data_IF_034033751281
#
_entry.id   IF_034033751281
#
_cell.length_a   1.000
_cell.length_b   1.000
_cell.length_c   1.000
_cell.angle_alpha   90.00
_cell.angle_beta   90.00
_cell.angle_gamma   90.00
#
_symmetry.space_group_name_H-M   'P 1'
#
loop_
_entity.id
_entity.type
_entity.pdbx_description
1 polymer ?
2 polymer ?
3 non-polymer ?
4 non-polymer ?
5 water ?
#
# COMPACT_ATOMS: atom_id res chain seq x y z
N UNK A 8 19.78 -17.27 -10.94
CA UNK A 8 20.06 -15.88 -11.41
C UNK A 8 18.73 -15.09 -11.64
N UNK A 9 18.67 -13.88 -11.09
CA UNK A 9 17.53 -13.00 -11.26
C UNK A 9 17.86 -11.90 -12.27
N UNK A 10 16.86 -11.51 -13.06
CA UNK A 10 17.04 -10.46 -14.07
C UNK A 10 15.81 -9.59 -14.05
N UNK A 11 15.98 -8.38 -13.52
CA UNK A 11 14.82 -7.47 -13.38
C UNK A 11 14.95 -6.31 -14.37
N UNK A 12 13.82 -5.95 -14.97
CA UNK A 12 13.67 -4.69 -15.69
C UNK A 12 12.82 -3.79 -14.79
N UNK A 13 13.36 -2.61 -14.49
CA UNK A 13 12.76 -1.72 -13.50
C UNK A 13 12.51 -0.38 -14.14
N UNK A 14 11.24 0.04 -14.08
CA UNK A 14 10.83 1.36 -14.64
C UNK A 14 10.23 2.24 -13.55
N UNK A 15 10.40 3.55 -13.75
CA UNK A 15 9.86 4.58 -12.89
C UNK A 15 8.50 5.00 -13.49
N UNK A 16 7.44 4.53 -12.88
CA UNK A 16 6.06 4.69 -13.43
C UNK A 16 5.52 6.07 -13.01
N UNK A 17 4.87 6.76 -13.95
CA UNK A 17 4.21 7.99 -13.61
C UNK A 17 3.08 7.74 -12.67
N UNK A 18 2.95 8.66 -11.71
CA UNK A 18 1.91 8.65 -10.71
C UNK A 18 0.49 8.39 -11.25
N UNK A 19 0.15 9.02 -12.38
CA UNK A 19 -1.19 8.88 -12.89
C UNK A 19 -1.49 7.42 -13.25
N UNK A 20 -0.52 6.77 -13.87
CA UNK A 20 -0.69 5.38 -14.30
C UNK A 20 -0.56 4.37 -13.16
N UNK A 21 0.32 4.66 -12.22
CA UNK A 21 0.42 3.83 -11.01
C UNK A 21 -0.94 3.76 -10.30
N UNK A 22 -1.56 4.92 -10.14
CA UNK A 22 -2.86 4.98 -9.54
C UNK A 22 -3.93 4.24 -10.34
N UNK A 23 -3.96 4.51 -11.62
CA UNK A 23 -4.94 3.89 -12.50
C UNK A 23 -4.85 2.34 -12.46
N UNK A 24 -3.63 1.79 -12.39
CA UNK A 24 -3.43 0.37 -12.40
C UNK A 24 -3.15 -0.22 -11.02
N UNK A 25 -3.46 0.54 -9.93
CA UNK A 25 -3.37 -0.01 -8.60
C UNK A 25 -4.27 -1.27 -8.49
N UNK A 26 -3.73 -2.42 -8.03
CA UNK A 26 -4.53 -3.63 -8.00
C UNK A 26 -4.70 -4.35 -9.34
N UNK A 27 -4.10 -3.80 -10.37
CA UNK A 27 -4.16 -4.37 -11.71
C UNK A 27 -2.77 -4.33 -12.32
N UNK A 28 -1.73 -4.45 -11.48
CA UNK A 28 -0.34 -4.30 -11.96
C UNK A 28 0.06 -5.38 -12.98
N UNK A 29 -0.63 -6.51 -12.98
CA UNK A 29 -0.38 -7.53 -14.01
C UNK A 29 -0.55 -6.97 -15.42
N UNK A 30 -1.42 -5.98 -15.61
CA UNK A 30 -1.64 -5.43 -16.93
C UNK A 30 -0.40 -4.65 -17.38
N UNK A 31 0.24 -3.98 -16.44
CA UNK A 31 1.48 -3.25 -16.75
C UNK A 31 2.60 -4.25 -17.01
N UNK A 32 2.67 -5.29 -16.19
CA UNK A 32 3.63 -6.35 -16.43
C UNK A 32 3.49 -6.88 -17.87
N UNK A 33 2.25 -7.15 -18.31
CA UNK A 33 2.03 -7.69 -19.65
C UNK A 33 2.46 -6.71 -20.77
N UNK A 34 2.23 -5.43 -20.57
CA UNK A 34 2.68 -4.39 -21.50
C UNK A 34 4.22 -4.38 -21.64
N UNK A 35 4.87 -4.34 -20.51
CA UNK A 35 6.35 -4.42 -20.49
C UNK A 35 6.93 -5.75 -21.07
N UNK A 36 6.26 -6.83 -20.77
CA UNK A 36 6.68 -8.14 -21.28
C UNK A 36 6.48 -8.16 -22.82
N UNK A 37 5.39 -7.58 -23.33
CA UNK A 37 5.20 -7.48 -24.77
C UNK A 37 6.32 -6.72 -25.45
N UNK A 38 6.76 -5.63 -24.84
CA UNK A 38 7.89 -4.87 -25.42
C UNK A 38 9.22 -5.63 -25.41
N UNK A 39 9.52 -6.28 -24.29
CA UNK A 39 10.79 -6.93 -24.13
C UNK A 39 10.84 -8.32 -24.77
N UNK A 40 9.69 -8.95 -24.93
CA UNK A 40 9.66 -10.41 -25.29
C UNK A 40 8.72 -10.84 -26.34
N UNK A 41 7.41 -10.52 -26.15
CA UNK A 41 6.31 -11.08 -26.98
C UNK A 41 6.62 -10.82 -28.46
N UNK A 42 6.32 -11.79 -29.29
CA UNK A 42 6.53 -11.61 -30.74
C UNK A 42 5.33 -10.88 -31.29
N UNK A 43 5.48 -9.58 -31.54
CA UNK A 43 4.39 -8.74 -31.94
C UNK A 43 4.63 -8.35 -33.38
N UNK A 44 3.56 -8.03 -34.09
CA UNK A 44 3.70 -7.43 -35.42
C UNK A 44 4.38 -6.08 -35.22
N UNK A 45 5.14 -5.64 -36.20
CA UNK A 45 5.93 -4.40 -36.10
C UNK A 45 5.11 -3.20 -35.58
N UNK A 46 3.88 -3.04 -36.09
CA UNK A 46 3.03 -1.91 -35.68
C UNK A 46 2.58 -2.00 -34.24
N UNK A 47 2.21 -3.21 -33.78
CA UNK A 47 1.84 -3.43 -32.37
C UNK A 47 3.04 -3.11 -31.44
N UNK A 48 4.24 -3.53 -31.87
CA UNK A 48 5.45 -3.24 -31.13
C UNK A 48 5.69 -1.71 -31.02
N UNK A 49 5.55 -1.02 -32.14
CA UNK A 49 5.81 0.42 -32.11
C UNK A 49 4.82 1.22 -31.19
N UNK A 50 3.54 0.81 -31.20
CA UNK A 50 2.51 1.38 -30.32
C UNK A 50 2.88 1.11 -28.88
N UNK A 51 3.29 -0.13 -28.62
CA UNK A 51 3.67 -0.54 -27.26
C UNK A 51 4.87 0.32 -26.74
N UNK A 52 5.85 0.49 -27.60
CA UNK A 52 7.00 1.32 -27.24
C UNK A 52 6.60 2.78 -26.92
N UNK A 53 5.73 3.36 -27.73
CA UNK A 53 5.21 4.70 -27.49
C UNK A 53 4.44 4.80 -26.14
N UNK A 54 3.63 3.82 -25.86
CA UNK A 54 2.91 3.76 -24.64
C UNK A 54 3.83 3.69 -23.43
N UNK A 55 4.83 2.79 -23.51
CA UNK A 55 5.83 2.70 -22.42
C UNK A 55 6.54 4.02 -22.19
N UNK A 56 6.93 4.70 -23.25
CA UNK A 56 7.57 6.03 -23.11
C UNK A 56 6.62 7.04 -22.37
N UNK A 57 5.34 6.99 -22.70
CA UNK A 57 4.36 7.88 -22.13
C UNK A 57 4.10 7.67 -20.65
N UNK A 58 4.06 6.40 -20.20
CA UNK A 58 3.63 6.11 -18.84
C UNK A 58 4.79 6.06 -17.84
N UNK A 59 6.00 6.22 -18.32
CA UNK A 59 7.17 6.14 -17.48
C UNK A 59 7.92 7.47 -17.46
N UNK A 60 8.78 7.63 -16.45
CA UNK A 60 9.62 8.82 -16.28
C UNK A 60 11.05 8.48 -16.62
N UNK A 61 11.80 9.46 -17.09
CA UNK A 61 13.24 9.25 -17.25
C UNK A 61 13.89 8.91 -15.89
N UNK A 62 14.89 8.03 -15.92
CA UNK A 62 15.61 7.75 -14.67
C UNK A 62 16.44 9.02 -14.30
N UNK A 63 16.44 9.46 -13.02
CA UNK A 63 17.22 10.68 -12.66
C UNK A 63 18.67 10.29 -12.45
N UNK A 64 19.43 10.32 -13.56
CA UNK A 64 20.74 9.65 -13.58
C UNK A 64 21.70 10.24 -12.53
N UNK A 65 21.86 11.56 -12.54
CA UNK A 65 22.82 12.16 -11.60
C UNK A 65 22.43 11.89 -10.12
N UNK A 66 21.14 12.00 -9.82
CA UNK A 66 20.62 11.70 -8.49
C UNK A 66 20.96 10.24 -8.12
N UNK A 67 20.74 9.33 -9.05
CA UNK A 67 21.06 7.90 -8.80
C UNK A 67 22.54 7.73 -8.54
N UNK A 68 23.40 8.36 -9.36
CA UNK A 68 24.84 8.21 -9.17
C UNK A 68 25.21 8.64 -7.76
N UNK A 69 24.69 9.78 -7.31
CA UNK A 69 25.03 10.28 -5.99
C UNK A 69 24.60 9.32 -4.89
N UNK A 70 23.36 8.87 -4.98
CA UNK A 70 22.84 7.94 -3.99
C UNK A 70 23.53 6.59 -3.96
N UNK A 71 23.85 6.09 -5.14
CA UNK A 71 24.61 4.84 -5.23
C UNK A 71 26.01 4.94 -4.63
N UNK A 72 26.73 5.97 -4.98
CA UNK A 72 28.09 6.12 -4.49
C UNK A 72 28.11 6.28 -3.00
N UNK A 73 27.12 6.94 -2.43
CA UNK A 73 27.05 7.06 -0.97
C UNK A 73 26.77 5.73 -0.30
N UNK A 74 25.79 5.01 -0.79
CA UNK A 74 25.40 3.75 -0.22
C UNK A 74 26.42 2.62 -0.37
N UNK A 75 27.15 2.61 -1.49
CA UNK A 75 28.11 1.54 -1.78
C UNK A 75 29.54 1.80 -1.23
N UNK A 76 29.76 2.95 -0.61
CA UNK A 76 31.08 3.34 -0.14
C UNK A 76 31.68 2.19 0.71
N UNK A 77 32.92 1.84 0.39
CA UNK A 77 33.67 0.76 1.05
C UNK A 77 33.06 -0.66 0.91
N UNK A 78 32.10 -0.81 0.01
CA UNK A 78 31.59 -2.12 -0.45
C UNK A 78 32.52 -2.52 -1.58
N UNK A 79 32.52 -3.80 -1.92
CA UNK A 79 33.17 -4.30 -3.12
C UNK A 79 32.29 -3.86 -4.30
N UNK A 80 32.56 -2.68 -4.86
CA UNK A 80 31.93 -2.27 -6.08
C UNK A 80 32.85 -1.60 -7.04
N UNK A 81 32.43 -1.61 -8.34
CA UNK A 81 33.03 -0.72 -9.30
C UNK A 81 31.91 -0.12 -10.17
N UNK A 82 32.28 0.96 -10.80
CA UNK A 82 31.41 1.70 -11.68
C UNK A 82 32.08 1.77 -13.05
N UNK A 83 31.28 1.50 -14.07
CA UNK A 83 31.64 1.75 -15.47
C UNK A 83 30.54 2.64 -16.12
N UNK A 84 30.72 3.93 -15.96
CA UNK A 84 29.74 4.98 -16.29
C UNK A 84 28.36 4.67 -15.69
N UNK A 85 27.43 4.19 -16.49
CA UNK A 85 26.07 3.89 -16.01
C UNK A 85 25.83 2.51 -15.43
N UNK A 86 26.90 1.71 -15.35
CA UNK A 86 26.88 0.35 -14.80
C UNK A 86 27.58 0.34 -13.47
N UNK A 87 26.90 -0.25 -12.47
CA UNK A 87 27.48 -0.54 -11.16
C UNK A 87 27.47 -2.00 -10.92
N UNK A 88 28.55 -2.53 -10.37
CA UNK A 88 28.67 -3.96 -10.12
C UNK A 88 29.13 -4.11 -8.68
N UNK A 89 28.50 -5.00 -7.95
CA UNK A 89 28.82 -5.25 -6.57
C UNK A 89 29.02 -6.72 -6.26
N UNK A 90 29.88 -7.00 -5.26
CA UNK A 90 30.03 -8.35 -4.71
C UNK A 90 29.75 -8.26 -3.21
N UNK A 91 28.86 -9.10 -2.72
CA UNK A 91 28.52 -9.10 -1.31
C UNK A 91 29.64 -9.59 -0.40
N UNK A 92 29.66 -9.10 0.88
CA UNK A 92 30.64 -9.60 1.84
C UNK A 92 30.49 -11.07 2.03
N UNK A 93 31.58 -11.69 2.48
CA UNK A 93 31.60 -13.12 2.82
C UNK A 93 31.18 -13.97 1.62
N UNK A 94 31.51 -13.53 0.40
CA UNK A 94 31.23 -14.29 -0.83
C UNK A 94 29.74 -14.70 -1.04
N UNK A 95 28.80 -13.88 -0.62
CA UNK A 95 27.40 -14.29 -0.56
C UNK A 95 26.63 -14.04 -1.85
N UNK A 96 27.22 -13.30 -2.77
CA UNK A 96 26.54 -13.00 -4.03
C UNK A 96 27.10 -11.87 -4.87
N UNK A 97 26.38 -11.57 -5.94
CA UNK A 97 26.83 -10.61 -6.96
C UNK A 97 25.63 -9.91 -7.57
N UNK A 98 25.78 -8.66 -7.94
CA UNK A 98 24.69 -7.98 -8.71
C UNK A 98 25.26 -6.88 -9.57
N UNK A 99 24.62 -6.71 -10.72
CA UNK A 99 24.87 -5.69 -11.70
C UNK A 99 23.68 -4.81 -11.84
N UNK A 100 23.93 -3.49 -11.88
CA UNK A 100 22.89 -2.43 -12.02
C UNK A 100 23.25 -1.61 -13.24
N UNK A 101 22.33 -1.47 -14.18
CA UNK A 101 22.55 -0.67 -15.38
C UNK A 101 21.41 0.35 -15.50
N UNK A 102 21.74 1.63 -15.65
CA UNK A 102 20.70 2.63 -15.84
C UNK A 102 20.84 3.35 -17.17
N UNK A 103 19.73 3.39 -17.92
CA UNK A 103 19.73 4.04 -19.22
C UNK A 103 18.40 4.56 -19.61
N UNK A 104 18.34 5.84 -19.99
CA UNK A 104 17.09 6.43 -20.47
C UNK A 104 15.92 6.25 -19.47
N UNK A 105 14.96 5.37 -19.79
CA UNK A 105 13.82 5.16 -18.93
C UNK A 105 13.90 3.84 -18.26
N UNK A 106 15.01 3.10 -18.36
CA UNK A 106 14.99 1.72 -17.86
C UNK A 106 16.20 1.51 -16.93
N UNK A 107 15.98 0.76 -15.88
CA UNK A 107 17.06 0.12 -15.09
C UNK A 107 17.03 -1.40 -15.28
N UNK A 108 18.17 -2.03 -15.43
CA UNK A 108 18.22 -3.46 -15.52
C UNK A 108 19.15 -3.91 -14.39
N UNK A 109 18.73 -4.95 -13.70
CA UNK A 109 19.50 -5.54 -12.61
C UNK A 109 19.65 -7.06 -12.88
N UNK A 110 20.87 -7.57 -12.75
CA UNK A 110 21.12 -9.02 -12.76
C UNK A 110 21.74 -9.37 -11.44
N UNK A 111 21.22 -10.41 -10.76
CA UNK A 111 21.72 -10.81 -9.47
C UNK A 111 21.85 -12.31 -9.28
N UNK A 112 22.82 -12.72 -8.47
CA UNK A 112 23.06 -14.13 -8.10
C UNK A 112 23.43 -14.24 -6.64
N UNK A 113 23.25 -15.42 -6.07
CA UNK A 113 23.51 -15.61 -4.67
C UNK A 113 22.36 -15.13 -3.81
N UNK A 114 22.69 -14.66 -2.61
CA UNK A 114 21.72 -14.23 -1.62
C UNK A 114 20.88 -13.09 -2.19
N UNK A 115 19.60 -13.03 -1.83
CA UNK A 115 18.69 -11.95 -2.25
C UNK A 115 19.12 -10.59 -1.74
N UNK A 116 20.03 -10.58 -0.78
CA UNK A 116 20.71 -9.32 -0.41
C UNK A 116 21.32 -8.56 -1.61
N UNK A 117 21.76 -9.31 -2.62
CA UNK A 117 22.47 -8.72 -3.75
C UNK A 117 21.64 -7.64 -4.47
N UNK A 118 20.45 -8.00 -4.92
CA UNK A 118 19.55 -7.04 -5.57
C UNK A 118 18.95 -6.06 -4.56
N UNK A 119 18.82 -6.50 -3.30
CA UNK A 119 18.21 -5.70 -2.26
C UNK A 119 19.04 -4.42 -2.04
N UNK A 120 20.36 -4.53 -2.16
CA UNK A 120 21.21 -3.34 -2.00
C UNK A 120 20.77 -2.21 -2.98
N UNK A 121 20.52 -2.61 -4.24
CA UNK A 121 20.07 -1.67 -5.24
C UNK A 121 18.61 -1.23 -5.02
N UNK A 122 17.75 -2.19 -4.66
CA UNK A 122 16.33 -1.89 -4.46
C UNK A 122 16.19 -0.92 -3.30
N UNK A 123 17.01 -1.03 -2.28
CA UNK A 123 16.93 -0.11 -1.14
C UNK A 123 17.28 1.34 -1.58
N UNK A 124 18.28 1.51 -2.46
CA UNK A 124 18.59 2.87 -2.95
C UNK A 124 17.37 3.40 -3.75
N UNK A 125 16.84 2.59 -4.63
CA UNK A 125 15.70 2.95 -5.48
C UNK A 125 14.45 3.32 -4.67
N UNK A 126 14.12 2.54 -3.67
CA UNK A 126 12.91 2.76 -2.91
C UNK A 126 13.03 4.03 -2.07
N UNK A 127 14.25 4.46 -1.74
CA UNK A 127 14.42 5.73 -1.05
C UNK A 127 14.43 6.95 -2.00
N UNK A 128 14.60 6.72 -3.27
CA UNK A 128 14.50 7.76 -4.27
C UNK A 128 13.06 8.01 -4.64
N UNK A 129 12.28 6.94 -4.82
CA UNK A 129 10.86 7.09 -5.18
C UNK A 129 10.08 5.86 -4.81
N UNK A 130 8.78 6.01 -4.54
CA UNK A 130 7.88 4.85 -4.36
C UNK A 130 7.35 4.24 -5.66
N UNK A 131 7.74 4.83 -6.79
CA UNK A 131 7.13 4.50 -8.07
C UNK A 131 7.92 3.57 -8.96
N UNK A 132 8.96 2.90 -8.43
CA UNK A 132 9.68 1.92 -9.26
C UNK A 132 8.93 0.60 -9.25
N UNK A 133 8.66 0.12 -10.45
CA UNK A 133 8.09 -1.22 -10.71
C UNK A 133 9.16 -2.15 -11.29
N UNK A 134 9.49 -3.20 -10.54
CA UNK A 134 10.57 -4.12 -10.92
C UNK A 134 9.91 -5.41 -11.42
N UNK A 135 10.42 -5.98 -12.51
CA UNK A 135 9.77 -7.10 -13.13
C UNK A 135 10.83 -8.07 -13.64
N UNK A 136 10.68 -9.35 -13.25
CA UNK A 136 11.52 -10.45 -13.82
C UNK A 136 10.60 -11.27 -14.73
N UNK A 137 10.83 -11.18 -16.05
CA UNK A 137 10.01 -11.84 -17.04
C UNK A 137 10.35 -13.33 -17.17
N UNK A 138 11.43 -13.75 -16.52
CA UNK A 138 11.81 -15.16 -16.53
C UNK A 138 11.02 -15.95 -15.48
N UNK A 139 10.90 -15.38 -14.29
CA UNK A 139 10.27 -16.07 -13.15
C UNK A 139 8.82 -15.59 -12.87
N UNK A 140 8.41 -14.51 -13.56
CA UNK A 140 7.05 -13.91 -13.39
C UNK A 140 6.89 -13.26 -11.97
N UNK A 141 7.99 -12.77 -11.42
CA UNK A 141 8.02 -12.05 -10.16
C UNK A 141 8.02 -10.58 -10.48
N UNK A 142 7.09 -9.82 -9.92
CA UNK A 142 7.04 -8.40 -10.18
C UNK A 142 6.35 -7.68 -9.05
N UNK A 143 6.66 -6.40 -8.91
CA UNK A 143 6.02 -5.58 -7.90
C UNK A 143 6.68 -4.23 -7.71
N UNK A 144 6.03 -3.40 -6.89
CA UNK A 144 6.57 -2.11 -6.54
C UNK A 144 7.71 -2.32 -5.56
N UNK A 145 8.69 -1.44 -5.63
CA UNK A 145 9.67 -1.32 -4.61
C UNK A 145 9.10 -0.41 -3.50
N UNK A 146 8.59 -1.03 -2.46
CA UNK A 146 7.78 -0.31 -1.46
C UNK A 146 8.71 0.28 -0.41
N UNK A 147 8.62 1.60 -0.15
CA UNK A 147 9.44 2.23 0.94
C UNK A 147 9.04 1.96 2.39
N UNK B 3 -22.89 6.82 -44.66
CA UNK B 3 -21.94 6.24 -45.72
C UNK B 3 -20.48 5.91 -45.21
N UNK B 4 -19.81 4.99 -45.90
CA UNK B 4 -18.47 4.52 -45.50
C UNK B 4 -17.42 5.65 -45.46
N UNK B 5 -17.46 6.50 -46.49
CA UNK B 5 -16.60 7.69 -46.65
C UNK B 5 -17.05 8.76 -45.61
N UNK B 6 -18.33 8.83 -45.31
CA UNK B 6 -18.80 9.80 -44.31
C UNK B 6 -18.30 9.63 -42.89
N UNK B 7 -18.29 8.39 -42.33
CA UNK B 7 -17.67 8.19 -41.00
C UNK B 7 -16.15 8.49 -40.96
N UNK B 8 -15.46 8.22 -42.05
CA UNK B 8 -14.02 8.56 -42.18
C UNK B 8 -13.82 10.06 -42.08
N UNK B 9 -14.67 10.84 -42.77
CA UNK B 9 -14.67 12.31 -42.74
C UNK B 9 -14.90 12.81 -41.33
N UNK B 10 -15.90 12.24 -40.65
CA UNK B 10 -16.27 12.69 -39.30
C UNK B 10 -15.07 12.45 -38.36
N UNK B 11 -14.47 11.28 -38.43
CA UNK B 11 -13.40 10.95 -37.50
C UNK B 11 -12.16 11.74 -37.83
N UNK B 12 -11.86 11.93 -39.10
CA UNK B 12 -10.74 12.78 -39.46
C UNK B 12 -10.94 14.22 -38.98
N UNK B 13 -12.18 14.74 -39.04
CA UNK B 13 -12.45 16.07 -38.55
C UNK B 13 -12.27 16.13 -37.03
N UNK B 14 -12.71 15.09 -36.36
CA UNK B 14 -12.64 15.09 -34.91
C UNK B 14 -11.18 15.00 -34.49
N UNK B 15 -10.40 14.14 -35.14
CA UNK B 15 -8.93 14.07 -34.83
C UNK B 15 -8.18 15.39 -35.07
N UNK B 16 -8.54 16.12 -36.15
CA UNK B 16 -7.92 17.37 -36.43
C UNK B 16 -8.22 18.40 -35.35
N UNK B 17 -9.44 18.42 -34.83
CA UNK B 17 -9.78 19.31 -33.72
C UNK B 17 -9.10 18.87 -32.45
N UNK B 18 -9.08 17.57 -32.20
CA UNK B 18 -8.39 17.03 -31.01
C UNK B 18 -6.90 17.35 -31.02
N UNK B 19 -6.27 17.26 -32.17
CA UNK B 19 -4.85 17.63 -32.33
C UNK B 19 -4.56 19.09 -31.93
N UNK B 20 -5.55 19.98 -32.10
CA UNK B 20 -5.41 21.39 -31.68
C UNK B 20 -5.63 21.57 -30.19
N UNK B 21 -6.12 20.52 -29.53
CA UNK B 21 -6.45 20.59 -28.06
C UNK B 21 -5.37 19.95 -27.20
N UNK B 22 -4.80 18.85 -27.67
CA UNK B 22 -3.87 18.09 -26.83
C UNK B 22 -2.38 18.40 -27.11
N UNK B 23 -1.54 18.08 -26.13
CA UNK B 23 -0.11 18.09 -26.38
C UNK B 23 0.21 17.09 -27.50
N UNK B 24 1.40 17.28 -28.08
CA UNK B 24 1.85 16.36 -29.11
C UNK B 24 2.02 14.93 -28.54
N UNK B 25 2.69 14.76 -27.38
CA UNK B 25 2.83 13.35 -26.85
C UNK B 25 1.50 12.64 -26.60
N UNK B 26 0.50 13.37 -26.07
CA UNK B 26 -0.80 12.74 -25.80
C UNK B 26 -1.54 12.41 -27.12
N UNK B 27 -1.52 13.30 -28.08
CA UNK B 27 -2.16 13.04 -29.36
C UNK B 27 -1.48 11.89 -30.08
N UNK B 28 -0.15 11.95 -30.15
CA UNK B 28 0.57 10.89 -30.90
C UNK B 28 0.42 9.54 -30.22
N UNK B 29 0.45 9.52 -28.89
CA UNK B 29 0.40 8.24 -28.18
C UNK B 29 -0.99 7.59 -28.20
N UNK B 30 -2.04 8.41 -27.98
CA UNK B 30 -3.36 7.86 -27.72
C UNK B 30 -4.36 8.05 -28.87
N UNK B 31 -4.28 9.16 -29.59
CA UNK B 31 -5.30 9.46 -30.57
C UNK B 31 -4.97 9.13 -32.04
N UNK B 32 -3.74 9.34 -32.44
CA UNK B 32 -3.40 9.37 -33.86
C UNK B 32 -3.69 8.08 -34.64
N UNK B 33 -3.51 6.95 -33.99
CA UNK B 33 -3.75 5.62 -34.59
C UNK B 33 -5.19 5.06 -34.45
N UNK B 34 -6.11 5.86 -33.92
CA UNK B 34 -7.46 5.39 -33.76
C UNK B 34 -8.14 5.52 -35.16
N UNK B 35 -9.11 4.63 -35.41
CA UNK B 35 -9.86 4.62 -36.65
C UNK B 35 -11.35 4.45 -36.39
N UNK B 36 -12.20 5.09 -37.20
CA UNK B 36 -13.62 4.90 -37.03
C UNK B 36 -13.93 3.48 -37.41
N UNK B 37 -14.80 2.85 -36.65
CA UNK B 37 -15.22 1.49 -36.97
C UNK B 37 -16.65 1.49 -37.51
N UNK B 38 -17.58 2.15 -36.81
CA UNK B 38 -19.00 2.14 -37.19
C UNK B 38 -19.75 3.27 -36.52
N UNK B 39 -20.85 3.65 -37.15
CA UNK B 39 -21.83 4.55 -36.52
C UNK B 39 -23.21 3.97 -36.77
N UNK B 40 -23.86 3.58 -35.68
CA UNK B 40 -25.18 2.95 -35.73
C UNK B 40 -25.99 3.45 -34.57
N UNK B 41 -27.16 4.02 -34.84
CA UNK B 41 -27.98 4.61 -33.79
C UNK B 41 -27.20 5.76 -33.18
N UNK B 42 -27.15 5.79 -31.86
CA UNK B 42 -26.53 6.90 -31.17
C UNK B 42 -25.06 6.55 -30.87
N UNK B 43 -24.53 5.43 -31.37
CA UNK B 43 -23.22 4.93 -30.99
C UNK B 43 -22.18 5.00 -32.09
N UNK B 44 -21.08 5.69 -31.75
CA UNK B 44 -19.92 5.81 -32.62
C UNK B 44 -18.86 4.89 -32.01
N UNK B 45 -18.46 3.87 -32.77
CA UNK B 45 -17.47 2.91 -32.32
C UNK B 45 -16.14 3.20 -33.02
N UNK B 46 -15.08 3.27 -32.23
CA UNK B 46 -13.76 3.62 -32.64
C UNK B 46 -12.81 2.47 -32.33
N UNK B 47 -11.95 2.16 -33.27
CA UNK B 47 -10.93 1.12 -33.08
C UNK B 47 -9.67 1.70 -32.48
N UNK B 48 -9.27 1.17 -31.32
CA UNK B 48 -8.02 1.47 -30.66
C UNK B 48 -7.01 0.37 -31.03
N UNK B 49 -5.70 0.70 -30.98
CA UNK B 49 -4.71 -0.24 -31.52
C UNK B 49 -4.39 -1.45 -30.63
N UNK B 50 -4.66 -1.34 -29.34
CA UNK B 50 -4.49 -2.43 -28.40
C UNK B 50 -5.34 -2.20 -27.14
N UNK B 51 -5.40 -3.17 -26.26
CA UNK B 51 -6.23 -3.04 -25.06
C UNK B 51 -5.78 -1.89 -24.17
N UNK B 52 -4.46 -1.68 -24.06
CA UNK B 52 -3.93 -0.65 -23.19
C UNK B 52 -4.47 0.74 -23.59
N UNK B 53 -4.46 0.95 -24.89
CA UNK B 53 -4.99 2.18 -25.49
C UNK B 53 -6.50 2.25 -25.32
N UNK B 54 -7.21 1.15 -25.59
CA UNK B 54 -8.65 1.07 -25.39
C UNK B 54 -9.00 1.52 -23.94
N UNK B 55 -8.28 0.96 -22.97
CA UNK B 55 -8.54 1.27 -21.60
C UNK B 55 -8.31 2.73 -21.29
N UNK B 56 -7.19 3.28 -21.73
CA UNK B 56 -6.89 4.66 -21.36
C UNK B 56 -7.80 5.62 -22.10
N UNK B 57 -8.08 5.37 -23.36
CA UNK B 57 -9.09 6.19 -24.10
C UNK B 57 -10.45 6.21 -23.38
N UNK B 58 -10.95 5.06 -22.96
CA UNK B 58 -12.20 4.98 -22.22
C UNK B 58 -12.16 5.73 -20.88
N UNK B 59 -11.02 5.59 -20.19
CA UNK B 59 -10.89 6.18 -18.86
C UNK B 59 -10.66 7.69 -18.83
N UNK B 60 -9.89 8.20 -19.77
CA UNK B 60 -9.40 9.57 -19.73
C UNK B 60 -9.98 10.42 -20.86
N UNK B 61 -10.33 9.86 -22.02
CA UNK B 61 -10.58 10.72 -23.20
C UNK B 61 -12.00 10.66 -23.76
N UNK B 62 -12.86 9.89 -23.12
CA UNK B 62 -14.22 9.79 -23.59
C UNK B 62 -14.97 11.14 -23.60
N UNK B 63 -14.86 11.89 -22.53
CA UNK B 63 -15.46 13.20 -22.41
C UNK B 63 -14.94 14.12 -23.50
N UNK B 64 -13.62 14.19 -23.67
CA UNK B 64 -13.04 15.02 -24.72
C UNK B 64 -13.56 14.67 -26.15
N UNK B 65 -13.66 13.39 -26.43
CA UNK B 65 -14.11 12.95 -27.73
C UNK B 65 -15.61 13.29 -27.89
N UNK B 66 -16.40 13.04 -26.86
CA UNK B 66 -17.83 13.34 -26.88
C UNK B 66 -18.02 14.87 -27.10
N UNK B 67 -17.26 15.67 -26.36
CA UNK B 67 -17.27 17.17 -26.53
C UNK B 67 -16.93 17.58 -27.96
N UNK B 68 -15.90 16.97 -28.52
CA UNK B 68 -15.46 17.26 -29.89
C UNK B 68 -16.54 16.92 -30.93
N UNK B 69 -17.14 15.73 -30.79
CA UNK B 69 -18.21 15.32 -31.69
C UNK B 69 -19.43 16.26 -31.53
N UNK B 70 -19.75 16.63 -30.30
CA UNK B 70 -20.86 17.59 -30.04
C UNK B 70 -20.59 18.93 -30.69
N UNK B 71 -19.36 19.41 -30.60
CA UNK B 71 -19.02 20.72 -31.21
C UNK B 71 -19.11 20.70 -32.73
N UNK B 72 -18.79 19.55 -33.32
CA UNK B 72 -18.80 19.38 -34.76
C UNK B 72 -20.21 19.15 -35.34
N UNK B 73 -21.06 18.44 -34.62
CA UNK B 73 -22.34 17.94 -35.14
C UNK B 73 -23.60 18.53 -34.47
N UNK B 74 -23.44 19.04 -33.26
CA UNK B 74 -24.57 19.45 -32.43
C UNK B 74 -25.33 18.31 -31.80
N UNK B 75 -24.80 17.10 -31.98
CA UNK B 75 -25.42 15.90 -31.44
C UNK B 75 -24.49 15.17 -30.45
N UNK B 76 -25.12 14.59 -29.44
CA UNK B 76 -24.44 13.71 -28.48
C UNK B 76 -24.45 12.32 -29.04
N UNK B 77 -23.25 11.80 -29.25
CA UNK B 77 -23.04 10.40 -29.64
C UNK B 77 -22.34 9.68 -28.49
N UNK B 78 -22.80 8.46 -28.22
CA UNK B 78 -22.15 7.59 -27.27
C UNK B 78 -20.86 7.06 -27.96
N UNK B 79 -19.74 7.16 -27.27
CA UNK B 79 -18.48 6.73 -27.81
C UNK B 79 -18.02 5.42 -27.17
N UNK B 80 -17.72 4.45 -28.03
CA UNK B 80 -17.24 3.12 -27.64
C UNK B 80 -15.94 2.78 -28.36
N UNK B 81 -15.10 2.05 -27.67
CA UNK B 81 -13.81 1.61 -28.18
C UNK B 81 -13.70 0.11 -28.24
N UNK B 82 -13.21 -0.37 -29.37
CA UNK B 82 -12.91 -1.80 -29.60
C UNK B 82 -11.46 -1.95 -30.05
N UNK B 83 -10.96 -3.17 -30.01
CA UNK B 83 -9.63 -3.49 -30.49
C UNK B 83 -9.71 -4.38 -31.71
N UNK B 84 -8.65 -4.44 -32.53
CA UNK B 84 -8.68 -5.30 -33.74
C UNK B 84 -8.86 -6.80 -33.47
N UNK C 8 -19.89 15.03 10.65
CA UNK C 8 -20.80 13.91 10.91
C UNK C 8 -20.12 12.53 10.88
N UNK C 9 -18.98 12.34 10.19
CA UNK C 9 -18.18 11.15 10.41
C UNK C 9 -16.84 11.56 11.08
N UNK C 10 -16.37 10.74 12.00
CA UNK C 10 -15.07 10.98 12.65
C UNK C 10 -14.39 9.63 12.90
N UNK C 11 -13.34 9.38 12.11
CA UNK C 11 -12.66 8.11 12.14
C UNK C 11 -11.31 8.21 12.80
N UNK C 12 -10.99 7.27 13.71
CA UNK C 12 -9.66 7.09 14.28
C UNK C 12 -9.09 5.89 13.53
N UNK C 13 -7.93 6.08 12.89
CA UNK C 13 -7.43 5.11 11.89
C UNK C 13 -6.03 4.72 12.27
N UNK C 14 -5.87 3.42 12.52
CA UNK C 14 -4.59 2.87 12.92
C UNK C 14 -4.05 1.86 11.90
N UNK C 15 -2.75 1.75 11.86
CA UNK C 15 -2.06 0.80 10.99
C UNK C 15 -1.78 -0.46 11.87
N UNK C 16 -2.55 -1.48 11.63
CA UNK C 16 -2.49 -2.71 12.47
C UNK C 16 -1.37 -3.62 11.97
N UNK C 17 -0.60 -4.19 12.91
CA UNK C 17 0.38 -5.17 12.52
C UNK C 17 -0.27 -6.44 11.93
N UNK C 18 0.41 -7.00 10.93
CA UNK C 18 -0.11 -8.18 10.22
C UNK C 18 -0.51 -9.33 11.12
N UNK C 19 0.30 -9.60 12.14
CA UNK C 19 -0.02 -10.72 13.03
C UNK C 19 -1.39 -10.57 13.67
N UNK C 20 -1.71 -9.35 14.13
CA UNK C 20 -2.97 -9.13 14.80
C UNK C 20 -4.13 -8.98 13.83
N UNK C 21 -3.87 -8.37 12.68
CA UNK C 21 -4.90 -8.32 11.63
C UNK C 21 -5.30 -9.73 11.23
N UNK C 22 -4.31 -10.56 10.91
CA UNK C 22 -4.55 -11.93 10.52
C UNK C 22 -5.33 -12.71 11.59
N UNK C 23 -4.93 -12.52 12.86
CA UNK C 23 -5.56 -13.20 13.94
C UNK C 23 -7.04 -12.79 14.02
N UNK C 24 -7.35 -11.51 13.78
CA UNK C 24 -8.66 -10.99 14.08
C UNK C 24 -9.58 -10.84 12.84
N UNK C 25 -9.17 -11.27 11.64
CA UNK C 25 -10.10 -11.24 10.50
C UNK C 25 -11.39 -11.99 10.76
N UNK C 26 -12.53 -11.33 10.53
CA UNK C 26 -13.83 -11.91 10.79
C UNK C 26 -14.28 -11.84 12.24
N UNK C 27 -13.39 -11.43 13.14
CA UNK C 27 -13.75 -11.32 14.55
C UNK C 27 -13.11 -10.06 15.08
N UNK C 28 -13.26 -8.95 14.31
CA UNK C 28 -12.63 -7.70 14.67
C UNK C 28 -13.17 -7.02 15.93
N UNK C 29 -14.28 -7.51 16.45
CA UNK C 29 -14.98 -6.83 17.57
C UNK C 29 -14.11 -6.59 18.79
N UNK C 30 -13.32 -7.57 19.20
CA UNK C 30 -12.54 -7.37 20.42
C UNK C 30 -11.44 -6.34 20.21
N UNK C 31 -10.90 -6.25 19.00
CA UNK C 31 -9.95 -5.19 18.67
C UNK C 31 -10.67 -3.82 18.63
N UNK C 32 -11.82 -3.74 17.96
CA UNK C 32 -12.57 -2.48 17.95
C UNK C 32 -12.86 -2.05 19.41
N UNK C 33 -13.29 -3.00 20.25
CA UNK C 33 -13.61 -2.70 21.64
C UNK C 33 -12.43 -2.16 22.44
N UNK C 34 -11.22 -2.64 22.12
CA UNK C 34 -10.01 -2.10 22.77
C UNK C 34 -9.84 -0.61 22.43
N UNK C 35 -9.91 -0.29 21.14
CA UNK C 35 -9.76 1.09 20.71
C UNK C 35 -10.91 1.98 21.25
N UNK C 36 -12.12 1.41 21.28
CA UNK C 36 -13.24 2.17 21.80
C UNK C 36 -13.05 2.47 23.31
N UNK C 37 -12.57 1.49 24.08
CA UNK C 37 -12.26 1.75 25.50
C UNK C 37 -11.29 2.90 25.65
N UNK C 38 -10.25 2.92 24.82
CA UNK C 38 -9.25 3.98 24.87
C UNK C 38 -9.73 5.37 24.53
N UNK C 39 -10.55 5.46 23.46
CA UNK C 39 -10.95 6.72 22.88
C UNK C 39 -12.34 7.22 23.33
N UNK C 40 -13.20 6.36 23.84
CA UNK C 40 -14.62 6.71 24.02
C UNK C 40 -15.17 6.34 25.40
N UNK C 41 -14.33 5.82 26.31
CA UNK C 41 -14.75 5.57 27.70
C UNK C 41 -13.70 6.15 28.66
N UNK C 42 -14.06 6.22 29.92
CA UNK C 42 -13.18 6.66 30.98
C UNK C 42 -12.54 5.42 31.55
N UNK C 43 -11.22 5.37 31.48
CA UNK C 43 -10.53 4.24 32.09
C UNK C 43 -9.82 4.74 33.34
N UNK C 44 -9.75 3.88 34.35
CA UNK C 44 -8.89 4.15 35.53
C UNK C 44 -7.47 4.24 35.00
N UNK C 45 -6.63 5.05 35.63
CA UNK C 45 -5.29 5.36 35.15
C UNK C 45 -4.46 4.12 34.78
N UNK C 46 -4.49 3.10 35.63
CA UNK C 46 -3.72 1.88 35.36
C UNK C 46 -4.28 1.11 34.15
N UNK C 47 -5.60 0.99 34.07
CA UNK C 47 -6.24 0.33 32.92
C UNK C 47 -5.97 1.13 31.60
N UNK C 48 -5.94 2.46 31.69
CA UNK C 48 -5.59 3.31 30.56
C UNK C 48 -4.17 3.05 30.10
N UNK C 49 -3.24 3.01 31.04
CA UNK C 49 -1.83 2.80 30.65
C UNK C 49 -1.62 1.40 30.04
N UNK C 50 -2.30 0.41 30.60
CA UNK C 50 -2.25 -0.98 30.06
C UNK C 50 -2.82 -1.02 28.64
N UNK C 51 -3.95 -0.33 28.46
CA UNK C 51 -4.60 -0.27 27.16
C UNK C 51 -3.73 0.45 26.12
N UNK C 52 -3.14 1.55 26.53
CA UNK C 52 -2.25 2.30 25.65
C UNK C 52 -1.05 1.45 25.22
N UNK C 53 -0.48 0.68 26.16
CA UNK C 53 0.67 -0.19 25.86
C UNK C 53 0.25 -1.29 24.86
N UNK C 54 -0.96 -1.81 25.01
CA UNK C 54 -1.44 -2.81 24.09
C UNK C 54 -1.61 -2.26 22.68
N UNK C 55 -2.23 -1.09 22.58
CA UNK C 55 -2.39 -0.40 21.31
C UNK C 55 -1.05 -0.13 20.65
N UNK C 56 -0.05 0.33 21.41
CA UNK C 56 1.29 0.52 20.85
C UNK C 56 1.87 -0.80 20.30
N UNK C 57 1.64 -1.89 20.99
CA UNK C 57 2.16 -3.20 20.58
C UNK C 57 1.56 -3.75 19.29
N UNK C 58 0.23 -3.52 19.13
CA UNK C 58 -0.46 -4.15 18.03
C UNK C 58 -0.50 -3.28 16.76
N UNK C 59 0.03 -2.06 16.85
CA UNK C 59 0.02 -1.14 15.76
C UNK C 59 1.42 -0.77 15.32
N UNK C 60 1.52 -0.21 14.12
CA UNK C 60 2.75 0.32 13.57
C UNK C 60 2.71 1.83 13.58
N UNK C 61 3.89 2.46 13.70
CA UNK C 61 3.91 3.90 13.59
C UNK C 61 3.45 4.32 12.17
N UNK C 62 2.75 5.45 12.11
CA UNK C 62 2.34 6.03 10.82
C UNK C 62 3.59 6.51 10.08
N UNK C 63 3.80 6.09 8.82
CA UNK C 63 5.00 6.56 8.09
C UNK C 63 4.82 7.99 7.54
N UNK C 64 5.06 8.95 8.40
CA UNK C 64 4.64 10.35 8.19
C UNK C 64 5.26 10.91 6.91
N UNK C 65 6.59 10.80 6.75
CA UNK C 65 7.21 11.42 5.56
C UNK C 65 6.68 10.84 4.26
N UNK C 66 6.54 9.50 4.24
CA UNK C 66 6.01 8.83 3.10
C UNK C 66 4.58 9.32 2.82
N UNK C 67 3.78 9.44 3.88
CA UNK C 67 2.37 9.87 3.76
C UNK C 67 2.29 11.28 3.19
N UNK C 68 3.17 12.18 3.64
CA UNK C 68 3.20 13.51 3.05
C UNK C 68 3.41 13.48 1.54
N UNK C 69 4.36 12.69 1.09
CA UNK C 69 4.65 12.55 -0.34
C UNK C 69 3.43 12.02 -1.10
N UNK C 70 2.82 10.96 -0.58
CA UNK C 70 1.64 10.34 -1.20
C UNK C 70 0.47 11.28 -1.24
N UNK C 71 0.26 12.02 -0.18
CA UNK C 71 -0.85 12.99 -0.14
C UNK C 71 -0.68 14.10 -1.15
N UNK C 72 0.52 14.65 -1.20
CA UNK C 72 0.80 15.72 -2.13
C UNK C 72 0.61 15.29 -3.56
N UNK C 73 0.99 14.07 -3.85
CA UNK C 73 0.82 13.56 -5.24
C UNK C 73 -0.63 13.26 -5.57
N UNK C 74 -1.33 12.62 -4.66
CA UNK C 74 -2.73 12.24 -4.88
C UNK C 74 -3.74 13.37 -4.81
N UNK C 75 -3.38 14.46 -4.11
CA UNK C 75 -4.27 15.61 -3.95
C UNK C 75 -3.96 16.74 -4.97
N UNK C 76 -3.04 16.49 -5.89
CA UNK C 76 -2.60 17.50 -6.84
C UNK C 76 -3.72 18.12 -7.68
N UNK C 77 -4.81 17.37 -7.95
CA UNK C 77 -5.97 17.84 -8.71
C UNK C 77 -7.18 18.15 -7.81
N UNK C 78 -6.93 18.37 -6.52
CA UNK C 78 -7.98 18.57 -5.54
C UNK C 78 -7.63 19.86 -4.82
N UNK C 79 -8.62 20.70 -4.59
CA UNK C 79 -8.42 21.93 -3.82
C UNK C 79 -8.17 21.53 -2.39
N UNK C 80 -7.01 21.90 -1.87
CA UNK C 80 -6.69 21.58 -0.47
C UNK C 80 -5.81 22.63 0.18
N UNK C 81 -5.79 22.59 1.50
CA UNK C 81 -4.93 23.37 2.37
C UNK C 81 -4.11 22.41 3.21
N UNK C 82 -2.82 22.66 3.38
CA UNK C 82 -2.02 21.87 4.29
C UNK C 82 -1.46 22.76 5.37
N UNK C 83 -1.58 22.31 6.60
CA UNK C 83 -1.03 22.95 7.80
C UNK C 83 -0.21 21.89 8.55
N UNK C 84 1.03 21.68 8.09
CA UNK C 84 1.93 20.61 8.56
C UNK C 84 1.23 19.28 8.45
N UNK C 85 0.78 18.73 9.58
CA UNK C 85 0.26 17.35 9.59
C UNK C 85 -1.25 17.30 9.39
N UNK C 86 -1.87 18.47 9.16
CA UNK C 86 -3.27 18.58 8.87
C UNK C 86 -3.48 18.94 7.40
N UNK C 87 -4.37 18.17 6.76
CA UNK C 87 -4.75 18.41 5.36
C UNK C 87 -6.25 18.57 5.35
N UNK C 88 -6.72 19.57 4.63
CA UNK C 88 -8.09 19.92 4.62
C UNK C 88 -8.50 20.02 3.15
N UNK C 89 -9.53 19.31 2.80
CA UNK C 89 -9.96 19.33 1.43
C UNK C 89 -11.42 19.75 1.33
N UNK C 90 -11.69 20.45 0.23
CA UNK C 90 -13.05 20.80 -0.25
C UNK C 90 -13.31 20.05 -1.56
N UNK C 91 -14.48 19.45 -1.63
CA UNK C 91 -14.95 18.92 -2.90
C UNK C 91 -15.40 20.06 -3.81
N UNK C 92 -15.32 19.85 -5.15
CA UNK C 92 -15.79 20.89 -6.07
C UNK C 92 -17.20 21.32 -5.65
N UNK C 93 -17.43 22.64 -5.63
CA UNK C 93 -18.76 23.19 -5.39
C UNK C 93 -19.29 22.80 -4.00
N UNK C 94 -18.41 22.69 -3.00
CA UNK C 94 -18.84 22.54 -1.58
C UNK C 94 -19.79 21.35 -1.31
N UNK C 95 -19.62 20.25 -2.05
CA UNK C 95 -20.42 19.03 -1.85
C UNK C 95 -20.00 18.27 -0.58
N UNK C 96 -18.82 18.57 -0.10
CA UNK C 96 -18.33 17.95 1.12
C UNK C 96 -16.95 18.44 1.45
N UNK C 97 -16.54 18.11 2.67
CA UNK C 97 -15.32 18.56 3.24
C UNK C 97 -14.70 17.44 4.12
N UNK C 98 -13.39 17.41 4.20
CA UNK C 98 -12.77 16.47 5.16
C UNK C 98 -11.48 17.02 5.63
N UNK C 99 -11.15 16.64 6.85
CA UNK C 99 -9.89 17.03 7.48
C UNK C 99 -9.21 15.71 7.86
N UNK C 100 -7.93 15.67 7.56
CA UNK C 100 -7.04 14.54 7.80
C UNK C 100 -5.92 15.05 8.70
N UNK C 101 -5.76 14.40 9.84
CA UNK C 101 -4.70 14.74 10.77
C UNK C 101 -3.83 13.51 11.06
N UNK C 102 -2.54 13.61 10.84
CA UNK C 102 -1.70 12.45 11.11
C UNK C 102 -0.70 12.73 12.23
N UNK C 103 -0.68 11.81 13.16
CA UNK C 103 0.27 11.84 14.21
C UNK C 103 0.98 10.55 14.16
N UNK C 104 1.95 10.48 15.04
CA UNK C 104 2.82 9.34 15.21
C UNK C 104 2.11 7.99 15.16
N UNK C 105 1.07 7.90 15.96
CA UNK C 105 0.45 6.65 16.34
C UNK C 105 -0.83 6.38 15.55
N UNK C 106 -1.45 7.41 15.02
CA UNK C 106 -2.78 7.28 14.46
C UNK C 106 -3.12 8.47 13.56
N UNK C 107 -4.10 8.22 12.67
CA UNK C 107 -4.68 9.22 11.78
C UNK C 107 -6.11 9.51 12.20
N UNK C 108 -6.49 10.77 12.20
CA UNK C 108 -7.91 11.08 12.44
C UNK C 108 -8.44 11.72 11.18
N UNK C 109 -9.63 11.31 10.76
CA UNK C 109 -10.29 11.89 9.57
C UNK C 109 -11.72 12.30 9.99
N UNK C 110 -12.04 13.58 9.79
CA UNK C 110 -13.33 14.14 10.13
C UNK C 110 -13.95 14.60 8.81
N UNK C 111 -15.16 14.17 8.53
CA UNK C 111 -15.76 14.46 7.22
C UNK C 111 -17.23 14.83 7.29
N UNK C 112 -17.63 15.68 6.36
CA UNK C 112 -19.03 16.11 6.25
C UNK C 112 -19.44 16.15 4.79
N UNK C 113 -20.75 16.10 4.56
CA UNK C 113 -21.28 16.15 3.20
C UNK C 113 -21.18 14.79 2.50
N UNK C 114 -20.97 14.85 1.18
CA UNK C 114 -20.81 13.68 0.37
C UNK C 114 -19.67 12.78 0.88
N UNK C 115 -19.87 11.47 0.75
CA UNK C 115 -18.90 10.47 1.17
C UNK C 115 -17.62 10.52 0.35
N UNK C 116 -17.67 11.24 -0.78
CA UNK C 116 -16.46 11.42 -1.60
C UNK C 116 -15.33 12.06 -0.79
N UNK C 117 -15.72 12.85 0.22
CA UNK C 117 -14.81 13.65 0.96
C UNK C 117 -13.79 12.78 1.70
N UNK C 118 -14.24 11.89 2.58
CA UNK C 118 -13.32 10.99 3.25
C UNK C 118 -12.73 9.93 2.28
N UNK C 119 -13.46 9.61 1.21
CA UNK C 119 -12.97 8.56 0.30
C UNK C 119 -11.67 8.99 -0.37
N UNK C 120 -11.54 10.28 -0.68
CA UNK C 120 -10.27 10.78 -1.22
C UNK C 120 -9.10 10.40 -0.27
N UNK C 121 -9.28 10.59 1.02
CA UNK C 121 -8.19 10.20 1.97
C UNK C 121 -8.02 8.68 2.13
N UNK C 122 -9.15 7.95 2.23
CA UNK C 122 -9.08 6.52 2.33
C UNK C 122 -8.45 5.89 1.14
N UNK C 123 -8.69 6.46 -0.05
CA UNK C 123 -8.02 5.97 -1.26
C UNK C 123 -6.47 6.11 -1.21
N UNK C 124 -5.96 7.18 -0.62
CA UNK C 124 -4.52 7.30 -0.42
C UNK C 124 -4.00 6.23 0.52
N UNK C 125 -4.68 6.08 1.64
CA UNK C 125 -4.30 5.11 2.66
C UNK C 125 -4.26 3.69 2.13
N UNK C 126 -5.27 3.31 1.34
CA UNK C 126 -5.42 1.96 0.78
C UNK C 126 -4.20 1.57 -0.03
N UNK C 127 -3.60 2.56 -0.69
CA UNK C 127 -2.45 2.31 -1.59
C UNK C 127 -1.13 2.21 -0.81
N UNK C 128 -1.10 2.76 0.41
CA UNK C 128 0.08 2.69 1.24
C UNK C 128 0.16 1.35 1.98
N UNK C 129 -0.98 0.86 2.48
CA UNK C 129 -1.02 -0.41 3.15
C UNK C 129 -2.45 -0.91 3.19
N UNK C 130 -2.63 -2.24 3.19
CA UNK C 130 -3.98 -2.80 3.32
C UNK C 130 -4.43 -2.92 4.81
N UNK C 131 -3.52 -2.59 5.73
CA UNK C 131 -3.76 -2.89 7.15
C UNK C 131 -4.23 -1.68 7.99
N UNK C 132 -4.69 -0.62 7.32
CA UNK C 132 -5.35 0.46 8.07
C UNK C 132 -6.77 0.05 8.45
N UNK C 133 -7.07 0.25 9.73
CA UNK C 133 -8.38 0.03 10.32
C UNK C 133 -8.94 1.36 10.77
N UNK C 134 -10.06 1.75 10.16
CA UNK C 134 -10.72 3.02 10.41
C UNK C 134 -11.95 2.80 11.28
N UNK C 135 -12.10 3.57 12.34
CA UNK C 135 -13.14 3.32 13.31
C UNK C 135 -13.80 4.64 13.80
N UNK C 136 -15.12 4.68 13.71
CA UNK C 136 -15.93 5.81 14.20
C UNK C 136 -16.70 5.33 15.40
N UNK C 137 -16.34 5.84 16.58
CA UNK C 137 -16.91 5.30 17.83
C UNK C 137 -18.28 5.85 18.15
N UNK C 138 -18.71 6.85 17.41
CA UNK C 138 -20.03 7.41 17.63
C UNK C 138 -21.05 6.61 16.81
N UNK C 139 -20.80 6.44 15.52
CA UNK C 139 -21.69 5.64 14.66
C UNK C 139 -21.47 4.10 14.78
N UNK C 140 -20.31 3.70 15.29
CA UNK C 140 -19.89 2.30 15.37
C UNK C 140 -19.55 1.67 14.01
N UNK C 141 -19.34 2.51 12.96
CA UNK C 141 -18.92 2.06 11.67
C UNK C 141 -17.42 1.86 11.72
N UNK C 142 -16.95 0.70 11.27
CA UNK C 142 -15.55 0.46 11.18
C UNK C 142 -15.21 -0.58 10.14
N UNK C 143 -13.98 -0.53 9.68
CA UNK C 143 -13.49 -1.52 8.77
C UNK C 143 -12.11 -1.27 8.24
N UNK C 144 -11.59 -2.33 7.61
CA UNK C 144 -10.33 -2.26 6.92
C UNK C 144 -10.45 -1.44 5.65
N UNK C 145 -9.38 -0.74 5.32
CA UNK C 145 -9.30 -0.02 4.06
C UNK C 145 -8.70 -1.02 3.01
N UNK C 146 -9.58 -1.85 2.46
CA UNK C 146 -9.20 -2.88 1.47
C UNK C 146 -9.09 -2.33 0.06
N UNK C 147 -8.33 -2.99 -0.81
CA UNK C 147 -8.24 -2.59 -2.27
C UNK C 147 -9.44 -2.95 -3.19
N UNK D 1 -5.88 -16.61 52.99
CA UNK D 1 -5.39 -17.87 53.58
C UNK D 1 -4.08 -18.24 52.94
N UNK D 2 -3.50 -19.36 53.35
CA UNK D 2 -2.13 -19.70 52.84
C UNK D 2 -1.99 -20.10 51.36
N UNK D 3 -3.00 -20.71 50.78
CA UNK D 3 -2.85 -21.22 49.41
C UNK D 3 -2.72 -20.06 48.41
N UNK D 4 -3.49 -19.00 48.64
CA UNK D 4 -3.34 -17.77 47.86
C UNK D 4 -1.91 -17.20 47.95
N UNK D 5 -1.32 -17.23 49.14
CA UNK D 5 0.08 -16.79 49.37
C UNK D 5 1.05 -17.65 48.53
N UNK D 6 0.78 -18.95 48.45
CA UNK D 6 1.62 -19.87 47.67
C UNK D 6 1.57 -19.58 46.19
N UNK D 7 0.36 -19.38 45.67
CA UNK D 7 0.21 -19.17 44.26
C UNK D 7 0.75 -17.83 43.80
N UNK D 8 0.68 -16.81 44.67
CA UNK D 8 1.28 -15.52 44.38
C UNK D 8 2.79 -15.68 44.23
N UNK D 9 3.41 -16.45 45.13
CA UNK D 9 4.84 -16.77 45.05
C UNK D 9 5.18 -17.52 43.74
N UNK D 10 4.35 -18.50 43.39
CA UNK D 10 4.65 -19.38 42.23
C UNK D 10 4.58 -18.54 40.95
N UNK D 11 3.60 -17.69 40.88
CA UNK D 11 3.42 -16.79 39.73
C UNK D 11 4.54 -15.80 39.62
N UNK D 12 4.97 -15.21 40.74
CA UNK D 12 6.16 -14.36 40.66
C UNK D 12 7.42 -15.11 40.16
N UNK D 13 7.61 -16.35 40.59
CA UNK D 13 8.74 -17.13 40.06
C UNK D 13 8.60 -17.44 38.56
N UNK D 14 7.37 -17.73 38.14
CA UNK D 14 7.09 -18.01 36.73
C UNK D 14 7.33 -16.77 35.89
N UNK D 15 6.87 -15.62 36.35
CA UNK D 15 7.11 -14.33 35.65
C UNK D 15 8.58 -14.02 35.49
N UNK D 16 9.38 -14.30 36.54
CA UNK D 16 10.80 -14.09 36.44
C UNK D 16 11.47 -14.95 35.37
N UNK D 17 11.03 -16.18 35.23
CA UNK D 17 11.57 -17.05 34.19
C UNK D 17 11.07 -16.63 32.81
N UNK D 18 9.78 -16.26 32.73
CA UNK D 18 9.22 -15.81 31.47
C UNK D 18 9.90 -14.54 30.97
N UNK D 19 10.24 -13.63 31.89
CA UNK D 19 11.01 -12.44 31.55
C UNK D 19 12.34 -12.74 30.87
N UNK D 20 12.94 -13.88 31.20
CA UNK D 20 14.18 -14.29 30.59
C UNK D 20 13.99 -14.88 29.21
N UNK D 21 12.74 -15.23 28.88
CA UNK D 21 12.46 -15.89 27.59
C UNK D 21 11.92 -14.95 26.51
N UNK D 22 11.27 -13.89 26.93
CA UNK D 22 10.59 -12.97 26.02
C UNK D 22 11.36 -11.67 25.77
N UNK D 23 11.05 -11.03 24.66
CA UNK D 23 11.47 -9.68 24.44
C UNK D 23 10.92 -8.78 25.54
N UNK D 24 11.57 -7.65 25.72
CA UNK D 24 11.10 -6.67 26.68
C UNK D 24 9.67 -6.17 26.34
N UNK D 25 9.43 -5.77 25.07
CA UNK D 25 8.05 -5.31 24.74
C UNK D 25 6.99 -6.36 24.97
N UNK D 26 7.27 -7.61 24.60
CA UNK D 26 6.29 -8.70 24.82
C UNK D 26 6.01 -8.97 26.30
N UNK D 27 7.08 -9.03 27.10
CA UNK D 27 6.92 -9.20 28.54
C UNK D 27 6.16 -8.05 29.17
N UNK D 28 6.58 -6.83 28.86
CA UNK D 28 5.96 -5.67 29.51
C UNK D 28 4.50 -5.50 29.10
N UNK D 29 4.20 -5.81 27.86
CA UNK D 29 2.86 -5.63 27.37
C UNK D 29 1.89 -6.69 27.84
N UNK D 30 2.29 -7.95 27.77
CA UNK D 30 1.34 -9.05 27.96
C UNK D 30 1.48 -9.76 29.30
N UNK D 31 2.68 -9.82 29.87
CA UNK D 31 2.89 -10.66 31.05
C UNK D 31 2.95 -9.90 32.36
N UNK D 32 3.61 -8.74 32.38
CA UNK D 32 3.99 -8.09 33.63
C UNK D 32 2.81 -7.76 34.56
N UNK D 33 1.67 -7.40 33.96
CA UNK D 33 0.46 -7.00 34.67
C UNK D 33 -0.50 -8.17 35.08
N UNK D 34 -0.14 -9.40 34.74
CA UNK D 34 -0.96 -10.55 35.10
C UNK D 34 -0.77 -10.87 36.56
N UNK D 35 -1.83 -11.43 37.14
CA UNK D 35 -1.86 -11.79 38.57
C UNK D 35 -2.49 -13.13 38.78
N UNK D 36 -1.96 -13.90 39.71
CA UNK D 36 -2.58 -15.19 40.05
C UNK D 36 -3.95 -14.94 40.64
N UNK D 37 -4.94 -15.70 40.19
CA UNK D 37 -6.29 -15.57 40.74
C UNK D 37 -6.66 -16.71 41.72
N UNK D 38 -6.37 -17.95 41.32
CA UNK D 38 -6.77 -19.13 42.06
C UNK D 38 -6.08 -20.36 41.57
N UNK D 39 -6.01 -21.35 42.46
CA UNK D 39 -5.51 -22.67 42.12
C UNK D 39 -6.50 -23.68 42.70
N UNK D 40 -7.14 -24.42 41.80
CA UNK D 40 -8.16 -25.36 42.18
C UNK D 40 -7.92 -26.65 41.41
N UNK D 41 -7.67 -27.74 42.12
CA UNK D 41 -7.24 -28.97 41.48
C UNK D 41 -5.90 -28.69 40.85
N UNK D 42 -5.80 -28.98 39.57
CA UNK D 42 -4.59 -28.85 38.84
C UNK D 42 -4.71 -27.64 37.90
N UNK D 43 -5.68 -26.77 38.14
CA UNK D 43 -5.89 -25.56 37.31
C UNK D 43 -5.49 -24.28 38.02
N UNK D 44 -4.54 -23.58 37.41
CA UNK D 44 -4.10 -22.27 37.82
C UNK D 44 -4.83 -21.23 36.97
N UNK D 45 -5.62 -20.37 37.61
CA UNK D 45 -6.32 -19.31 36.91
C UNK D 45 -5.57 -17.99 37.15
N UNK D 46 -5.31 -17.27 36.05
CA UNK D 46 -4.57 -16.05 36.04
C UNK D 46 -5.49 -14.90 35.54
N UNK D 47 -5.39 -13.77 36.19
CA UNK D 47 -6.17 -12.59 35.84
C UNK D 47 -5.37 -11.74 34.83
N UNK D 48 -6.02 -11.49 33.68
CA UNK D 48 -5.48 -10.61 32.66
C UNK D 48 -6.21 -9.27 32.85
N UNK D 49 -5.58 -8.17 32.44
CA UNK D 49 -6.18 -6.85 32.74
C UNK D 49 -7.43 -6.48 31.92
N UNK D 50 -7.61 -7.12 30.78
CA UNK D 50 -8.79 -6.86 29.93
C UNK D 50 -9.02 -8.00 28.98
N UNK D 51 -10.12 -7.94 28.22
CA UNK D 51 -10.47 -9.04 27.33
C UNK D 51 -9.41 -9.25 26.28
N UNK D 52 -8.87 -8.14 25.77
CA UNK D 52 -7.91 -8.24 24.66
C UNK D 52 -6.69 -9.06 25.10
N UNK D 53 -6.20 -8.72 26.28
CA UNK D 53 -5.07 -9.41 26.88
C UNK D 53 -5.45 -10.87 27.17
N UNK D 54 -6.65 -11.09 27.70
CA UNK D 54 -7.08 -12.48 27.99
C UNK D 54 -7.03 -13.32 26.74
N UNK D 55 -7.61 -12.75 25.65
CA UNK D 55 -7.61 -13.43 24.38
C UNK D 55 -6.23 -13.71 23.84
N UNK D 56 -5.35 -12.70 23.89
CA UNK D 56 -4.04 -12.88 23.31
C UNK D 56 -3.20 -13.86 24.15
N UNK D 57 -3.26 -13.74 25.47
CA UNK D 57 -2.60 -14.72 26.33
C UNK D 57 -3.03 -16.14 26.06
N UNK D 58 -4.34 -16.35 25.93
CA UNK D 58 -4.87 -17.69 25.67
C UNK D 58 -4.42 -18.21 24.31
N UNK D 59 -4.40 -17.32 23.31
CA UNK D 59 -4.02 -17.72 21.97
C UNK D 59 -2.56 -17.96 21.72
N UNK D 60 -1.71 -17.14 22.33
CA UNK D 60 -0.32 -17.10 21.99
C UNK D 60 0.58 -17.63 23.10
N UNK D 61 0.21 -17.50 24.36
CA UNK D 61 1.19 -17.71 25.42
C UNK D 61 0.91 -18.89 26.35
N UNK D 62 -0.17 -19.60 26.15
CA UNK D 62 -0.52 -20.68 27.04
C UNK D 62 0.55 -21.78 27.09
N UNK D 63 1.00 -22.23 25.93
CA UNK D 63 2.01 -23.27 25.82
C UNK D 63 3.31 -22.80 26.50
N UNK D 64 3.73 -21.58 26.23
CA UNK D 64 4.92 -21.02 26.89
C UNK D 64 4.82 -20.99 28.43
N UNK D 65 3.66 -20.58 28.96
CA UNK D 65 3.46 -20.54 30.37
C UNK D 65 3.46 -21.98 30.93
N UNK D 66 2.81 -22.91 30.24
CA UNK D 66 2.75 -24.29 30.70
C UNK D 66 4.16 -24.90 30.74
N UNK D 67 4.93 -24.65 29.68
CA UNK D 67 6.34 -25.08 29.61
C UNK D 67 7.14 -24.53 30.76
N UNK D 68 6.96 -23.24 31.06
CA UNK D 68 7.69 -22.58 32.15
C UNK D 68 7.36 -23.16 33.51
N UNK D 69 6.07 -23.38 33.78
CA UNK D 69 5.64 -23.97 35.04
C UNK D 69 6.20 -25.42 35.15
N UNK D 70 6.14 -26.18 34.05
CA UNK D 70 6.72 -27.55 34.06
C UNK D 70 8.22 -27.52 34.33
N UNK D 71 8.94 -26.58 33.71
CA UNK D 71 10.41 -26.50 33.90
C UNK D 71 10.80 -26.13 35.30
N UNK D 72 9.96 -25.32 35.92
CA UNK D 72 10.18 -24.82 37.24
C UNK D 72 9.84 -25.85 38.32
N UNK D 73 8.78 -26.63 38.14
CA UNK D 73 8.22 -27.51 39.18
C UNK D 73 8.30 -29.02 38.89
N UNK D 74 8.50 -29.40 37.65
CA UNK D 74 8.36 -30.80 37.18
C UNK D 74 6.96 -31.35 37.14
N UNK D 75 6.02 -30.43 37.37
CA UNK D 75 4.60 -30.77 37.36
C UNK D 75 3.85 -29.92 36.32
N UNK D 76 2.91 -30.54 35.66
CA UNK D 76 2.01 -29.88 34.72
C UNK D 76 0.85 -29.24 35.46
N UNK D 77 0.69 -27.95 35.30
CA UNK D 77 -0.55 -27.28 35.72
C UNK D 77 -1.33 -26.77 34.52
N UNK D 78 -2.65 -26.88 34.57
CA UNK D 78 -3.49 -26.33 33.48
C UNK D 78 -3.62 -24.85 33.73
N UNK D 79 -3.53 -24.05 32.69
CA UNK D 79 -3.59 -22.60 32.84
C UNK D 79 -4.90 -22.08 32.21
N UNK D 80 -5.62 -21.26 32.95
CA UNK D 80 -6.79 -20.51 32.40
C UNK D 80 -6.67 -19.00 32.70
N UNK D 81 -7.23 -18.17 31.80
CA UNK D 81 -7.20 -16.71 31.98
C UNK D 81 -8.59 -16.13 32.10
N UNK D 82 -8.75 -15.21 33.04
CA UNK D 82 -9.99 -14.49 33.27
C UNK D 82 -9.72 -13.01 33.29
N UNK D 83 -10.79 -12.22 33.26
CA UNK D 83 -10.65 -10.78 33.42
C UNK D 83 -11.06 -10.35 34.83
N UNK D 84 -10.70 -9.13 35.26
CA UNK D 84 -10.92 -8.70 36.63
C UNK D 84 -12.40 -8.63 37.00
#
# INVERSE_FOLDING_TARGET
>A
MQAGPAMERHYYTYLIKEEFANHYFGRESVMFELFQDYHWTSLEKQQYEMTEKQIQYITQPIPILHMHQRLKMNLNKTDYRQLDYIYRIALPKAKGHATFMMKEHMIEIVASGDYEAETIFFEVLRKVSPCFLAMDFNSKRYGWLNPVKERNFV
>B
GPAMENILDLWNQALAQIEKKLSKPSFETWMKSTKAHSLQGDTLTITAPNEFARDWLESRYLHLIADTIYELTGEELSIKFVIPQ
>C
MQAGPAMERHYYTYLIKEEFANHYFGRESVMFELFQDYHWTSLEKQQYEMTEKQIQYITQPIPILHMHQRLKMNLNKTDYRQLDYIYRIALPKAKGHATFMMKEHMIEIVASGDYEAETIFFEVLRKVSPCFLAMDFNSKRYGWLNPVKERNFV
>D
GPAMENILDLWNQALAQIEKKLSKPSFETWMKSTKAHSLQGDTLTITAPNEFARDWLESRYLHLIADTIYELTGEELSIKFVIPQ
#
